data_IF_430637004873
#
_entry.id   IF_430637004873
#
_cell.length_a   1.000
_cell.length_b   1.000
_cell.length_c   1.000
_cell.angle_alpha   90.00
_cell.angle_beta   90.00
_cell.angle_gamma   90.00
#
_symmetry.space_group_name_H-M   'P 1'
#
loop_
_entity.id
_entity.type
_entity.pdbx_description
1 polymer ?
#
# COMPACT_ATOMS: atom_id res chain seq x y z
N UNK A 1 15.14 4.29 -41.30
CA UNK A 1 15.13 2.88 -40.27
C UNK A 1 16.65 3.34 -40.21
N UNK A 2 16.91 2.45 -38.38
CA UNK A 2 18.40 2.88 -38.74
C UNK A 2 19.61 2.17 -39.45
N UNK A 3 20.92 2.49 -39.41
CA UNK A 3 21.72 2.24 -40.11
C UNK A 3 22.44 0.29 -39.50
N UNK A 4 23.02 -0.35 -40.23
CA UNK A 4 23.31 -1.22 -39.46
C UNK A 4 24.72 -0.60 -38.35
N UNK A 5 25.52 0.51 -38.65
CA UNK A 5 26.18 0.85 -37.92
C UNK A 5 25.80 1.11 -36.67
N UNK A 6 24.41 2.09 -36.19
CA UNK A 6 23.36 2.15 -35.27
C UNK A 6 23.34 1.27 -35.03
N UNK A 7 22.67 0.10 -35.57
CA UNK A 7 22.00 -1.16 -34.60
C UNK A 7 23.46 -1.97 -34.28
N UNK A 8 24.85 -1.77 -34.64
CA UNK A 8 25.80 -2.29 -33.66
C UNK A 8 26.59 -1.61 -32.50
N UNK A 9 26.20 -0.34 -32.78
CA UNK A 9 26.62 0.68 -31.72
C UNK A 9 25.61 0.00 -30.80
N UNK A 10 24.22 0.11 -30.62
CA UNK A 10 23.12 -0.01 -29.99
C UNK A 10 23.26 -1.77 -29.23
N UNK A 11 23.91 -2.90 -30.47
CA UNK A 11 24.38 -4.10 -29.53
C UNK A 11 25.44 -3.67 -28.41
N UNK A 12 26.36 -3.01 -29.13
CA UNK A 12 27.72 -3.16 -27.67
C UNK A 12 27.23 -2.46 -26.65
N UNK A 13 26.35 -1.23 -26.85
CA UNK A 13 26.15 -0.90 -25.50
C UNK A 13 25.03 -1.97 -24.82
N UNK A 14 24.55 -3.00 -24.76
CA UNK A 14 23.33 -3.34 -24.41
C UNK A 14 24.36 -4.47 -24.22
N UNK A 15 25.40 -5.14 -24.36
CA UNK A 15 26.41 -6.29 -23.93
C UNK A 15 26.81 -5.71 -22.72
N UNK A 16 27.77 -4.35 -22.69
CA UNK A 16 28.31 -3.60 -21.65
C UNK A 16 27.16 -3.52 -20.58
N UNK A 17 26.15 -2.93 -20.92
CA UNK A 17 25.12 -3.08 -20.18
C UNK A 17 24.73 -4.23 -19.09
N UNK A 18 24.88 -5.28 -19.54
CA UNK A 18 24.23 -6.93 -19.19
C UNK A 18 24.68 -7.21 -18.03
N UNK A 19 26.05 -6.86 -17.71
CA UNK A 19 26.45 -7.25 -15.99
C UNK A 19 26.10 -6.36 -15.09
N UNK A 20 25.92 -4.92 -15.44
CA UNK A 20 25.15 -4.73 -14.42
C UNK A 20 23.90 -4.50 -14.35
N UNK A 21 22.71 -4.96 -15.21
CA UNK A 21 21.53 -5.78 -15.46
C UNK A 21 21.81 -7.08 -14.27
N UNK A 22 22.65 -7.72 -14.10
CA UNK A 22 22.67 -8.70 -14.10
C UNK A 22 22.78 -8.41 -12.18
N UNK A 23 23.74 -7.33 -11.64
CA UNK A 23 23.61 -7.02 -10.20
C UNK A 23 22.58 -6.54 -10.16
N UNK A 24 22.04 -5.59 -10.54
CA UNK A 24 20.77 -4.88 -10.28
C UNK A 24 19.85 -5.87 -10.06
N UNK A 25 19.65 -6.77 -10.68
CA UNK A 25 18.80 -7.71 -10.47
C UNK A 25 18.76 -8.63 -9.33
N UNK A 26 19.58 -8.87 -8.78
CA UNK A 26 20.26 -10.12 -7.75
C UNK A 26 20.26 -8.66 -6.76
N UNK A 27 20.07 -7.61 -6.59
CA UNK A 27 19.65 -6.70 -5.27
C UNK A 27 18.11 -6.40 -5.39
N UNK A 28 17.27 -6.82 -6.96
CA UNK A 28 15.89 -6.11 -6.79
C UNK A 28 14.89 -7.53 -6.38
N UNK A 29 15.56 -8.32 -6.64
CA UNK A 29 15.04 -9.90 -5.76
C UNK A 29 14.96 -9.96 -4.57
N UNK A 30 16.28 -9.56 -3.86
CA UNK A 30 16.23 -9.04 -2.32
C UNK A 30 15.37 -7.79 -1.98
N UNK A 31 14.48 -7.69 -1.38
CA UNK A 31 13.26 -6.78 -1.13
C UNK A 31 13.85 -6.34 -0.12
N UNK A 32 14.55 -6.77 0.85
CA UNK A 32 15.40 -6.18 1.80
C UNK A 32 15.96 -5.30 1.55
N UNK A 33 17.21 -6.01 0.50
CA UNK A 33 18.48 -5.12 0.01
C UNK A 33 17.48 -4.03 -1.26
N UNK A 34 16.42 -4.65 -1.57
CA UNK A 34 16.01 -3.63 -2.67
C UNK A 34 15.60 -2.20 -2.09
N UNK A 35 14.62 -2.07 -0.73
CA UNK A 35 14.37 -1.36 0.15
C UNK A 35 15.67 -0.11 0.30
N UNK A 36 16.65 -0.53 0.57
CA UNK A 36 17.61 0.14 1.04
C UNK A 36 18.76 0.43 -0.29
N UNK A 37 18.78 0.46 -1.42
CA UNK A 37 19.83 0.62 -2.28
C UNK A 37 18.83 1.95 -3.08
N UNK A 38 19.31 2.87 -3.33
CA UNK A 38 18.70 3.89 -4.46
C UNK A 38 19.57 3.63 -6.12
N UNK A 39 18.85 3.76 -6.86
CA UNK A 39 18.97 3.81 -8.27
C UNK A 39 19.19 2.22 -8.89
N UNK A 40 18.74 1.01 -8.16
CA UNK A 40 19.77 -0.33 -8.46
C UNK A 40 18.75 -0.62 -10.18
N UNK A 41 17.16 0.24 -10.31
CA UNK A 41 16.57 -0.18 -11.63
C UNK A 41 17.07 0.45 -12.37
N UNK A 42 18.50 1.34 -12.26
CA UNK A 42 18.99 2.58 -13.44
C UNK A 42 19.82 1.37 -14.57
N UNK A 43 20.15 0.48 -14.65
CA UNK A 43 20.90 -0.69 -15.03
C UNK A 43 19.73 -0.97 -16.14
N UNK A 44 18.87 -1.42 -15.83
CA UNK A 44 17.53 -1.91 -16.48
C UNK A 44 17.00 -0.94 -17.69
N UNK A 45 16.57 0.44 -16.89
CA UNK A 45 15.72 1.49 -17.56
C UNK A 45 16.75 2.58 -18.44
N UNK A 46 18.07 2.14 -18.49
CA UNK A 46 18.94 3.37 -19.02
C UNK A 46 19.32 2.33 -20.47
N UNK A 47 18.97 0.98 -20.87
CA UNK A 47 19.42 0.46 -22.30
C UNK A 47 17.90 0.39 -22.85
N UNK A 48 16.49 1.29 -22.72
CA UNK A 48 15.26 0.63 -22.84
C UNK A 48 15.30 1.10 -25.12
N UNK A 49 16.31 2.67 -24.87
CA UNK A 49 16.12 2.89 -26.01
C UNK A 49 16.95 1.96 -26.82
N UNK A 50 17.78 1.32 -26.42
CA UNK A 50 18.88 0.31 -27.68
C UNK A 50 17.84 -0.79 -27.78
N UNK A 51 16.67 -1.42 -26.69
CA UNK A 51 16.43 -2.60 -26.90
C UNK A 51 15.57 -2.59 -28.35
N UNK A 52 14.61 -1.23 -27.94
CA UNK A 52 13.83 -0.40 -28.87
C UNK A 52 14.47 -0.64 -30.19
N UNK A 53 15.68 -0.04 -30.30
CA UNK A 53 16.39 0.03 -31.72
C UNK A 53 16.52 -1.04 -32.76
N UNK A 54 17.17 -1.96 -31.68
CA UNK A 54 17.51 -3.55 -31.51
C UNK A 54 15.91 -4.27 -32.54
N UNK A 55 15.09 -4.38 -32.20
CA UNK A 55 13.72 -4.88 -32.15
C UNK A 55 13.31 -4.36 -33.47
N UNK A 56 12.78 -2.74 -33.79
CA UNK A 56 12.78 -2.36 -34.79
C UNK A 56 14.08 -2.51 -35.95
N UNK A 57 14.79 -2.40 -35.42
CA UNK A 57 15.76 -3.40 -36.47
C UNK A 57 15.79 -4.96 -37.17
N UNK A 58 15.00 -5.62 -36.29
CA UNK A 58 14.95 -6.96 -36.36
C UNK A 58 16.18 -8.03 -35.99
N UNK A 59 17.06 -7.57 -35.15
CA UNK A 59 18.39 -7.53 -34.81
C UNK A 59 18.28 -8.72 -33.90
N UNK A 60 18.95 -9.80 -33.75
CA UNK A 60 18.21 -10.58 -31.83
C UNK A 60 19.72 -10.89 -32.05
N UNK A 61 20.14 -10.74 -30.63
CA UNK A 61 21.10 -11.56 -29.31
C UNK A 61 20.33 -11.95 -28.42
N UNK A 62 21.72 -13.16 -27.58
CA UNK A 62 21.16 -13.00 -26.61
C UNK A 62 21.06 -12.03 -25.53
N UNK A 63 22.02 -11.08 -25.34
CA UNK A 63 21.60 -9.98 -24.73
C UNK A 63 20.32 -8.99 -25.02
N UNK A 64 19.92 -8.91 -26.19
CA UNK A 64 18.51 -8.67 -26.69
C UNK A 64 17.71 -9.34 -25.67
N UNK A 65 17.32 -10.87 -25.95
CA UNK A 65 16.54 -11.65 -25.20
C UNK A 65 16.72 -11.37 -23.50
N UNK A 66 17.94 -11.78 -23.30
CA UNK A 66 17.72 -11.47 -21.59
C UNK A 66 17.16 -10.32 -21.14
N UNK A 67 17.97 -8.79 -21.40
CA UNK A 67 17.53 -7.43 -21.46
C UNK A 67 16.13 -6.95 -21.16
N UNK A 68 15.26 -8.04 -22.26
CA UNK A 68 13.49 -8.02 -22.64
C UNK A 68 12.97 -8.41 -21.75
N UNK A 69 13.50 -9.87 -21.10
CA UNK A 69 12.83 -11.01 -20.04
C UNK A 69 13.53 -10.18 -18.59
N UNK A 70 14.73 -9.75 -18.82
CA UNK A 70 14.94 -8.47 -17.03
C UNK A 70 13.76 -7.19 -16.67
N UNK A 71 13.54 -6.65 -18.18
CA UNK A 71 12.46 -5.52 -17.82
C UNK A 71 10.97 -5.88 -17.57
N UNK A 72 10.62 -7.38 -18.44
CA UNK A 72 9.37 -7.40 -18.18
C UNK A 72 9.24 -8.53 -16.59
N UNK A 73 10.58 -8.66 -16.15
CA UNK A 73 10.32 -9.39 -14.56
C UNK A 73 10.64 -7.87 -13.61
N UNK A 74 10.69 -6.98 -14.03
CA UNK A 74 11.16 -5.67 -13.38
C UNK A 74 9.55 -5.25 -13.27
N UNK A 75 9.18 -4.91 -14.68
CA UNK A 75 7.74 -4.47 -14.88
C UNK A 75 6.51 -5.33 -13.42
N UNK A 76 6.58 -6.65 -14.20
CA UNK A 76 5.97 -7.75 -13.20
C UNK A 76 5.85 -7.74 -11.19
N UNK A 77 6.93 -7.69 -11.03
CA UNK A 77 7.72 -7.07 -9.60
C UNK A 77 7.31 -5.64 -8.86
N UNK A 78 7.16 -4.72 -9.82
CA UNK A 78 6.56 -3.15 -9.81
C UNK A 78 5.26 -3.26 -9.50
N UNK A 79 4.17 -4.09 -10.76
CA UNK A 79 2.76 -4.16 -10.23
C UNK A 79 2.17 -4.51 -8.99
N UNK A 80 3.38 -6.31 -8.54
CA UNK A 80 2.65 -6.66 -7.17
C UNK A 80 2.78 -5.49 -6.18
N UNK A 81 4.46 -4.82 -6.38
CA UNK A 81 4.55 -3.81 -5.58
C UNK A 81 3.48 -2.64 -5.22
N UNK A 82 3.11 -2.15 -6.30
CA UNK A 82 2.11 -1.48 -6.16
C UNK A 82 0.70 -1.78 -5.86
N UNK A 83 0.61 -2.80 -6.02
CA UNK A 83 -0.74 -3.88 -5.32
C UNK A 83 -0.86 -3.64 -3.87
N UNK A 84 0.12 -4.14 -3.59
CA UNK A 84 0.87 -4.09 -1.85
C UNK A 84 0.72 -2.97 -1.52
N UNK A 85 1.21 -2.35 -1.85
CA UNK A 85 1.23 -0.55 -1.64
C UNK A 85 -0.09 -0.22 -1.24
N UNK A 86 -1.09 -0.27 -1.95
CA UNK A 86 -2.51 0.13 -1.79
C UNK A 86 -3.33 -0.71 -1.30
N UNK A 87 -2.74 -1.71 -1.29
CA UNK A 87 -3.99 -2.56 0.11
C UNK A 87 -3.04 -2.27 1.92
N UNK A 88 -1.66 -1.99 1.88
CA UNK A 88 -1.26 -1.42 3.08
C UNK A 88 -2.19 -0.05 3.22
N UNK A 89 -2.22 0.77 2.68
CA UNK A 89 -2.59 2.12 2.17
C UNK A 89 -4.19 1.98 2.77
N UNK A 90 -4.88 0.95 2.61
CA UNK A 90 -6.52 0.80 2.66
C UNK A 90 -6.43 0.07 3.86
N UNK A 91 -5.48 -0.82 4.62
CA UNK A 91 -5.44 -0.72 5.45
C UNK A 91 -5.22 0.15 6.97
N UNK A 92 -4.01 1.01 6.64
CA UNK A 92 -4.17 1.93 7.78
C UNK A 92 -4.99 2.97 7.42
N UNK A 93 -6.27 3.21 6.60
CA UNK A 93 -7.23 4.17 6.54
C UNK A 93 -8.39 3.97 7.15
N UNK A 94 -8.66 2.17 7.32
CA UNK A 94 -9.50 1.88 7.88
C UNK A 94 -9.41 1.62 9.06
N UNK A 95 -8.24 1.45 9.64
CA UNK A 95 -7.57 0.76 10.79
C UNK A 95 -7.42 2.09 12.04
N UNK A 96 -7.07 3.36 11.22
CA UNK A 96 -7.77 4.55 11.67
C UNK A 96 -8.85 5.36 11.74
N UNK A 97 -9.72 4.78 10.89
CA UNK A 97 -10.93 5.06 11.00
C UNK A 97 -11.53 4.46 12.52
N UNK A 98 -11.21 3.43 12.19
CA UNK A 98 -11.96 2.09 13.51
C UNK A 98 -11.49 2.64 14.79
N UNK A 99 -10.34 3.25 15.37
CA UNK A 99 -9.36 3.39 15.77
C UNK A 99 -10.04 5.04 16.68
N UNK A 100 -10.41 5.84 15.60
CA UNK A 100 -11.05 7.10 15.67
C UNK A 100 -12.33 6.70 16.68
N UNK A 101 -13.16 6.05 15.96
CA UNK A 101 -14.66 5.69 15.93
C UNK A 101 -15.03 4.62 16.76
N UNK A 102 -14.41 3.56 17.10
CA UNK A 102 -14.62 2.96 17.83
C UNK A 102 -14.69 2.90 19.21
N UNK A 103 -14.05 3.69 20.07
CA UNK A 103 -14.49 4.18 21.61
C UNK A 103 -15.74 5.06 21.25
N UNK A 104 -16.00 5.72 20.80
CA UNK A 104 -16.96 6.71 20.21
C UNK A 104 -18.60 5.65 20.28
N UNK A 105 -18.65 4.87 19.29
CA UNK A 105 -19.66 3.96 19.26
C UNK A 105 -19.29 2.65 20.61
N UNK A 106 -18.67 2.30 21.59
CA UNK A 106 -18.53 1.76 22.38
C UNK A 106 -19.48 2.23 23.31
N UNK A 107 -19.30 4.01 23.81
CA UNK A 107 -19.71 4.43 24.76
C UNK A 107 -21.12 4.71 24.51
N UNK A 108 -21.78 4.48 23.43
CA UNK A 108 -23.16 5.32 23.26
C UNK A 108 -23.71 3.80 22.62
N UNK A 109 -23.01 2.51 22.47
CA UNK A 109 -23.69 1.07 23.04
C UNK A 109 -23.70 0.58 24.64
N UNK A 110 -23.07 1.33 25.41
CA UNK A 110 -22.59 1.30 26.76
C UNK A 110 -23.82 1.95 27.62
N UNK A 111 -23.83 3.18 27.11
CA UNK A 111 -25.22 4.45 27.68
C UNK A 111 -26.30 3.68 27.28
N UNK A 112 -26.64 3.20 25.85
CA UNK A 112 -27.43 2.67 25.36
C UNK A 112 -27.64 1.03 26.47
N UNK A 113 -26.96 0.32 26.78
CA UNK A 113 -27.80 -0.59 27.92
C UNK A 113 -27.84 -0.21 28.93
N UNK A 114 -27.13 0.78 29.47
CA UNK A 114 -27.65 1.31 30.85
C UNK A 114 -28.71 2.05 31.17
N UNK A 115 -29.17 2.52 30.12
CA UNK A 115 -30.36 3.44 29.81
C UNK A 115 -31.57 1.98 29.79
N UNK A 116 -31.23 1.07 29.07
CA UNK A 116 -32.02 0.11 29.21
C UNK A 116 -32.51 -0.49 30.30
N UNK A 117 -31.26 -0.85 31.38
CA UNK A 117 -31.06 -1.40 32.68
C UNK A 117 -32.13 -0.77 33.61
N UNK A 118 -32.11 0.76 33.44
CA UNK A 118 -33.39 1.78 34.11
C UNK A 118 -34.41 1.16 33.94
N UNK A 119 -35.10 1.01 32.51
CA UNK A 119 -36.46 0.57 32.06
C UNK A 119 -36.85 -1.02 32.58
N UNK A 120 -35.61 -1.63 32.61
CA UNK A 120 -35.90 -3.09 32.90
C UNK A 120 -35.92 -3.45 34.66
N UNK A 121 -35.36 -2.01 35.64
CA UNK A 121 -35.26 -2.55 36.47
C UNK A 121 -36.33 -2.23 37.27
N UNK A 122 -36.66 -3.59 38.73
CA UNK A 122 -37.64 -3.14 39.60
C UNK A 122 -37.80 -1.36 40.23
N UNK A 123 -38.89 -1.58 40.49
CA UNK A 123 -38.83 0.13 40.99
C UNK A 123 -38.46 0.43 42.45
N UNK A 124 -37.96 -0.24 43.17
CA UNK A 124 -37.15 0.33 44.32
C UNK A 124 -35.66 0.78 43.79
N UNK A 125 -35.34 -0.20 42.65
CA UNK A 125 -33.74 0.15 42.47
C UNK A 125 -33.73 0.79 40.97
N UNK A 126 -35.21 1.77 40.48
CA UNK A 126 -34.77 2.77 39.35
C UNK A 126 -33.92 3.95 39.95
N UNK A 127 -34.16 4.49 41.03
CA UNK A 127 -33.39 5.55 41.01
C UNK A 127 -31.71 5.68 41.01
N UNK A 128 -31.37 4.10 41.47
CA UNK A 128 -29.99 3.58 41.69
C UNK A 128 -29.43 3.90 40.04
N UNK A 129 -29.85 2.65 39.59
CA UNK A 129 -29.82 2.44 38.02
C UNK A 129 -29.90 3.79 37.31
N UNK A 130 -30.65 4.84 37.30
CA UNK A 130 -30.53 6.08 37.08
C UNK A 130 -29.17 7.30 37.60
N UNK A 131 -29.05 7.30 38.30
CA UNK A 131 -27.83 7.78 39.22
C UNK A 131 -26.62 7.15 38.66
N UNK A 132 -25.83 5.60 38.27
CA UNK A 132 -25.41 5.10 37.47
C UNK A 132 -25.61 5.55 36.00
N UNK A 133 -26.59 5.81 35.39
CA UNK A 133 -26.27 5.99 34.09
C UNK A 133 -26.34 7.65 34.01
N UNK A 134 -26.54 8.38 34.93
CA UNK A 134 -25.89 9.64 34.48
C UNK A 134 -24.48 9.98 34.87
N UNK A 135 -24.12 9.28 36.04
CA UNK A 135 -22.37 9.11 36.23
C UNK A 135 -21.92 8.91 34.70
N UNK A 136 -22.41 7.89 34.42
CA UNK A 136 -21.60 7.35 32.77
C UNK A 136 -21.75 7.79 32.03
N UNK A 137 -22.93 8.50 31.75
CA UNK A 137 -23.51 9.32 30.23
C UNK A 137 -21.91 10.25 30.50
N UNK A 138 -21.91 11.04 31.78
CA UNK A 138 -21.15 12.10 31.89
C UNK A 138 -19.75 11.95 31.80
N UNK A 139 -19.51 10.70 32.37
CA UNK A 139 -17.62 10.58 31.94
C UNK A 139 -17.52 9.84 30.77
N UNK A 140 -18.61 9.59 30.00
CA UNK A 140 -18.31 9.04 28.88
C UNK A 140 -19.05 10.15 27.63
N UNK A 141 -18.68 12.10 27.90
CA UNK A 141 -18.94 13.04 26.86
C UNK A 141 -20.25 12.86 26.76
N UNK A 142 -21.28 12.69 27.12
CA UNK A 142 -22.85 12.54 27.42
C UNK A 142 -23.11 12.41 25.88
N UNK A 143 -24.02 13.42 25.43
CA UNK A 143 -24.54 13.25 23.58
C UNK A 143 -23.09 13.64 23.03
N UNK A 144 -22.13 13.92 23.25
CA UNK A 144 -20.85 14.60 22.38
C UNK A 144 -20.65 13.12 21.11
N UNK A 145 -20.92 12.10 21.72
CA UNK A 145 -20.29 10.78 21.12
C UNK A 145 -21.54 10.95 20.28
N UNK A 146 -22.64 10.88 19.73
CA UNK A 146 -23.55 11.10 19.08
C UNK A 146 -23.45 12.30 17.57
N UNK A 147 -23.54 13.65 18.38
CA UNK A 147 -22.85 14.29 17.35
C UNK A 147 -21.56 13.82 16.66
N UNK A 148 -20.41 13.43 16.84
CA UNK A 148 -19.03 13.23 16.39
C UNK A 148 -19.16 12.10 15.59
N UNK A 149 -20.54 11.53 15.27
CA UNK A 149 -20.60 10.46 14.84
C UNK A 149 -21.71 10.94 13.40
N UNK A 150 -22.80 11.39 13.50
CA UNK A 150 -23.44 12.23 13.08
C UNK A 150 -22.87 12.91 11.73
N UNK A 151 -21.83 13.90 12.28
CA UNK A 151 -20.87 15.06 11.55
C UNK A 151 -20.07 13.92 10.57
N UNK A 152 -19.84 13.23 10.95
CA UNK A 152 -18.76 12.30 10.22
C UNK A 152 -19.06 11.33 9.23
N UNK A 153 -20.74 11.49 8.95
CA UNK A 153 -21.75 10.85 7.31
C UNK A 153 -21.52 12.41 6.59
#
# INVERSE_FOLDING_TARGET
MATDKELEQAAAELKANMNNAKIAMEIFQNRARFATVSGVLKPIFQVAGFILKLVLGKRESEELTYMKEQFQTVRNQLDVISEQIKQVLWEIEKSTINNQYFPIEENLKNQFRKYMDILNAAPEFRENEKREFLTHFDVTKGDQNLHTLYDAV
#
